data_IF_489666797769
#
_entry.id   IF_489666797769
#
_cell.length_a   1.000
_cell.length_b   1.000
_cell.length_c   1.000
_cell.angle_alpha   90.00
_cell.angle_beta   90.00
_cell.angle_gamma   90.00
#
_symmetry.space_group_name_H-M   'P 1'
#
loop_
_entity.id
_entity.type
_entity.pdbx_description
1 polymer ?
#
# COMPACT_ATOMS: atom_id res chain seq x y z
N UNK A 1 8.56 38.98 -0.30
CA UNK A 1 10.03 39.04 -0.01
C UNK A 1 10.46 37.88 0.18
N UNK A 2 11.21 37.17 -0.72
CA UNK A 2 11.82 35.91 -0.85
C UNK A 2 13.15 36.30 0.42
N UNK A 3 13.05 35.39 1.83
CA UNK A 3 14.40 35.74 2.33
C UNK A 3 14.75 34.09 2.09
N UNK A 4 16.07 34.21 1.68
CA UNK A 4 16.56 33.05 1.52
C UNK A 4 17.83 32.82 2.68
N UNK A 5 17.77 31.50 3.52
CA UNK A 5 18.21 30.99 4.09
C UNK A 5 19.33 30.27 3.51
N UNK A 6 20.38 30.32 3.28
CA UNK A 6 21.45 29.71 2.81
C UNK A 6 22.14 29.22 4.21
N UNK A 7 22.79 28.28 4.64
CA UNK A 7 23.87 27.90 5.68
C UNK A 7 24.32 26.30 5.67
N UNK A 8 25.51 26.03 5.13
CA UNK A 8 25.98 24.85 4.64
C UNK A 8 26.80 24.38 5.86
N UNK A 9 27.56 23.31 5.88
CA UNK A 9 28.42 22.71 6.09
C UNK A 9 27.94 21.12 7.51
N UNK A 10 28.29 20.35 7.65
CA UNK A 10 29.29 19.77 6.96
C UNK A 10 29.48 17.76 6.98
N UNK A 11 30.08 17.65 5.92
CA UNK A 11 30.06 16.28 5.77
C UNK A 11 30.92 15.22 6.64
N UNK A 12 29.89 14.22 6.46
CA UNK A 12 30.95 13.27 6.95
C UNK A 12 30.21 11.83 7.12
N UNK A 13 30.52 11.06 5.85
CA UNK A 13 30.01 9.64 5.59
C UNK A 13 31.46 8.92 6.15
N UNK A 14 31.04 8.34 6.96
CA UNK A 14 31.54 7.08 8.16
C UNK A 14 31.48 5.63 6.95
N UNK A 15 31.87 5.64 5.92
CA UNK A 15 31.97 4.46 5.05
C UNK A 15 32.28 3.43 6.42
N UNK A 16 31.83 2.58 6.83
CA UNK A 16 32.50 1.43 7.46
C UNK A 16 31.92 0.26 6.17
N UNK A 17 32.97 -0.27 6.45
CA UNK A 17 33.66 -1.57 4.97
C UNK A 17 32.25 -2.74 4.77
N UNK A 18 31.62 -2.70 4.28
CA UNK A 18 30.58 -3.73 3.69
C UNK A 18 31.29 -5.39 3.77
N UNK A 19 31.06 -6.18 4.75
CA UNK A 19 32.06 -7.60 4.49
C UNK A 19 31.00 -8.08 2.79
N UNK A 20 31.67 -8.34 2.24
CA UNK A 20 31.19 -9.20 0.95
C UNK A 20 30.86 -10.35 1.17
N UNK A 21 29.83 -11.02 1.61
CA UNK A 21 29.47 -11.91 1.72
C UNK A 21 29.06 -12.33 0.21
N UNK A 22 29.47 -13.69 -0.17
CA UNK A 22 29.59 -14.23 -1.38
C UNK A 22 28.05 -14.95 -1.01
N UNK A 23 27.14 -14.57 -1.97
CA UNK A 23 26.21 -15.47 -1.48
C UNK A 23 25.79 -15.91 -2.82
N UNK A 24 25.43 -17.30 -2.46
CA UNK A 24 25.41 -18.73 -3.76
C UNK A 24 24.05 -18.39 -5.06
N UNK A 25 24.92 -17.92 -6.05
CA UNK A 25 24.10 -18.15 -6.70
C UNK A 25 22.25 -18.55 -7.02
N UNK A 26 21.64 -18.69 -6.42
CA UNK A 26 20.21 -19.29 -6.63
C UNK A 26 20.27 -19.07 -7.92
N UNK A 27 19.98 -19.44 -9.04
CA UNK A 27 19.36 -20.55 -10.23
C UNK A 27 18.11 -19.61 -10.81
N UNK A 28 17.68 -18.33 -11.09
CA UNK A 28 16.33 -17.83 -11.09
C UNK A 28 15.44 -18.84 -11.98
N UNK A 29 14.54 -19.63 -11.60
CA UNK A 29 13.50 -20.12 -11.65
C UNK A 29 12.51 -19.06 -12.42
N UNK A 30 12.33 -19.66 -14.01
CA UNK A 30 10.98 -18.50 -14.70
C UNK A 30 9.87 -18.80 -13.90
N UNK A 31 9.85 -17.15 -13.53
CA UNK A 31 8.76 -16.56 -13.54
C UNK A 31 7.32 -17.40 -14.06
N UNK A 32 6.54 -18.17 -13.11
CA UNK A 32 5.45 -18.81 -13.09
C UNK A 32 4.30 -17.04 -13.20
N UNK A 33 3.80 -17.03 -14.72
CA UNK A 33 2.33 -15.95 -14.55
C UNK A 33 1.56 -16.24 -13.23
N UNK A 34 1.13 -15.57 -11.73
CA UNK A 34 0.21 -15.35 -11.14
C UNK A 34 -0.96 -16.01 -11.52
N UNK A 35 -1.49 -16.90 -10.93
CA UNK A 35 -3.07 -17.84 -11.33
C UNK A 35 -3.83 -16.62 -11.17
N UNK A 36 -5.11 -16.38 -11.75
CA UNK A 36 -6.20 -15.56 -11.69
C UNK A 36 -6.74 -15.36 -10.23
N UNK A 37 -7.12 -14.86 -9.51
CA UNK A 37 -7.87 -15.09 -7.64
C UNK A 37 -8.96 -15.62 -7.97
N UNK A 38 -9.04 -16.63 -7.63
CA UNK A 38 -10.75 -17.69 -7.79
C UNK A 38 -11.64 -16.27 -6.25
N UNK A 39 -12.30 -16.55 -6.50
CA UNK A 39 -13.88 -15.42 -6.24
C UNK A 39 -13.84 -16.00 -4.65
N UNK A 40 -13.36 -17.58 -4.48
CA UNK A 40 -13.28 -18.04 -3.22
C UNK A 40 -12.35 -17.92 -2.31
N UNK A 41 -11.20 -17.25 -2.95
CA UNK A 41 -9.99 -17.02 -2.39
C UNK A 41 -9.75 -15.82 -1.31
N UNK A 42 -9.67 -16.39 0.19
CA UNK A 42 -9.77 -15.60 1.33
C UNK A 42 -8.32 -14.37 0.68
N UNK A 43 -8.44 -13.49 1.11
CA UNK A 43 -7.61 -12.37 1.08
C UNK A 43 -7.93 -11.82 2.28
N UNK A 44 -6.75 -11.69 3.33
CA UNK A 44 -6.48 -10.41 4.24
C UNK A 44 -5.50 -9.64 4.20
N UNK A 45 -6.06 -8.49 4.44
CA UNK A 45 -5.51 -7.21 4.42
C UNK A 45 -5.63 -6.33 5.69
N UNK A 46 -4.60 -5.42 6.05
CA UNK A 46 -3.97 -4.74 7.45
C UNK A 46 -5.01 -3.23 7.36
N UNK A 47 -6.13 -3.01 7.78
CA UNK A 47 -6.87 -1.64 7.62
C UNK A 47 -6.69 -0.80 8.79
N UNK A 48 -6.53 0.30 8.10
CA UNK A 48 -6.49 1.41 8.88
C UNK A 48 -8.09 1.83 9.81
N UNK A 49 -7.76 1.57 11.15
CA UNK A 49 -9.28 1.83 11.34
C UNK A 49 -8.75 3.45 12.02
N UNK A 50 -10.14 4.23 11.16
CA UNK A 50 -10.65 5.43 11.55
C UNK A 50 -10.31 5.97 13.29
N UNK A 51 -9.77 6.82 13.72
CA UNK A 51 -9.21 7.01 15.16
C UNK A 51 -8.96 6.23 15.69
N UNK A 52 -8.04 5.21 15.34
CA UNK A 52 -7.15 4.04 16.39
C UNK A 52 -5.38 4.67 15.18
N UNK A 53 -5.12 4.38 16.45
CA UNK A 53 -3.29 4.38 15.92
C UNK A 53 -3.17 2.48 15.61
N UNK A 54 -4.00 1.79 15.77
CA UNK A 54 -3.79 0.35 15.83
C UNK A 54 -4.60 -0.27 14.36
N UNK A 55 -3.91 -0.58 13.66
CA UNK A 55 -4.13 -1.39 12.00
C UNK A 55 -5.07 -2.47 12.58
N UNK A 56 -6.02 -3.35 12.01
CA UNK A 56 -7.16 -4.16 12.29
C UNK A 56 -6.62 -5.09 11.24
N UNK A 57 -7.18 -6.63 11.47
CA UNK A 57 -6.68 -7.65 10.26
C UNK A 57 -7.86 -8.10 9.66
N UNK A 58 -8.02 -7.18 8.68
CA UNK A 58 -9.79 -8.11 8.18
C UNK A 58 -9.60 -9.34 6.88
N UNK A 59 -9.79 -10.17 7.02
CA UNK A 59 -9.74 -11.66 6.27
C UNK A 59 -11.14 -11.81 5.38
N UNK A 60 -11.34 -11.34 4.29
CA UNK A 60 -12.73 -11.90 3.32
C UNK A 60 -12.12 -12.92 2.06
N UNK A 61 -13.36 -13.00 1.23
CA UNK A 61 -12.52 -13.51 -0.23
C UNK A 61 -12.81 -12.54 -0.95
N UNK A 62 -12.59 -12.71 -1.90
CA UNK A 62 -12.06 -12.52 -3.15
C UNK A 62 -13.09 -11.60 -3.23
N UNK A 63 -14.44 -12.43 -3.74
CA UNK A 63 -15.93 -12.01 -4.51
C UNK A 63 -16.35 -10.66 -3.11
N UNK A 64 -16.16 -11.14 -1.77
CA UNK A 64 -16.70 -10.09 -0.73
C UNK A 64 -15.50 -8.87 -0.93
N UNK A 65 -14.42 -8.59 -1.37
CA UNK A 65 -13.49 -7.07 -1.58
C UNK A 65 -14.19 -6.61 -2.87
N UNK A 66 -14.51 -6.92 -3.53
CA UNK A 66 -15.08 -6.52 -4.38
C UNK A 66 -16.64 -6.07 -4.65
N UNK A 67 -17.35 -6.39 -3.72
CA UNK A 67 -18.70 -6.39 -3.50
C UNK A 67 -18.67 -5.02 -2.56
N UNK A 68 -17.71 -4.78 -1.52
CA UNK A 68 -17.21 -3.82 -0.68
C UNK A 68 -16.73 -2.64 -1.79
N UNK A 69 -16.01 -3.09 -2.91
CA UNK A 69 -15.80 -1.66 -3.47
C UNK A 69 -16.67 -1.14 -4.57
N UNK A 70 -17.75 -2.10 -4.71
CA UNK A 70 -19.31 -1.51 -5.75
C UNK A 70 -19.69 -1.05 -4.45
N UNK A 71 -20.04 -1.49 -3.64
CA UNK A 71 -20.77 -0.65 -2.66
C UNK A 71 -20.32 1.00 -2.37
N UNK A 72 -19.06 0.95 -2.15
CA UNK A 72 -18.77 2.56 -1.35
C UNK A 72 -18.69 3.21 -2.89
N UNK A 73 -18.66 2.79 -4.03
CA UNK A 73 -18.52 3.66 -5.32
C UNK A 73 -20.30 4.02 -5.53
N UNK A 74 -21.02 3.34 -5.29
CA UNK A 74 -22.13 3.43 -5.75
C UNK A 74 -22.86 4.28 -4.44
N UNK A 75 -22.35 4.33 -2.79
CA UNK A 75 -22.26 5.46 -2.02
C UNK A 75 -22.16 6.59 -2.07
N UNK A 76 -20.89 6.33 -2.99
CA UNK A 76 -20.50 8.21 -3.27
C UNK A 76 -21.33 8.60 -4.56
N UNK A 77 -21.47 7.86 -5.52
CA UNK A 77 -22.30 8.17 -6.74
C UNK A 77 -23.74 8.77 -5.86
N UNK A 78 -24.15 8.34 -5.18
CA UNK A 78 -25.36 8.79 -4.49
C UNK A 78 -25.15 9.88 -3.71
N UNK A 79 -24.43 9.74 -3.09
CA UNK A 79 -23.88 10.96 -2.12
C UNK A 79 -24.12 12.14 -2.87
N UNK A 80 -23.06 12.03 -4.21
CA UNK A 80 -22.88 13.06 -5.15
C UNK A 80 -24.22 13.83 -6.13
N UNK A 81 -24.99 12.36 -6.24
CA UNK A 81 -26.48 13.16 -6.88
C UNK A 81 -27.29 13.45 -6.14
N UNK A 82 -27.42 13.29 -5.04
CA UNK A 82 -28.08 13.54 -3.98
C UNK A 82 -27.64 15.02 -3.15
N UNK A 83 -26.75 15.84 -3.51
CA UNK A 83 -26.60 16.86 -3.02
C UNK A 83 -27.19 18.14 -3.70
N UNK A 84 -28.51 18.50 -2.92
CA UNK A 84 -29.30 19.84 -3.24
C UNK A 84 -28.54 20.58 -3.31
N UNK A 85 -26.92 21.04 -3.59
CA UNK A 85 -26.55 22.59 -3.21
C UNK A 85 -27.41 23.55 -4.27
N UNK A 86 -27.86 24.13 -2.94
CA UNK A 86 -28.86 25.23 -3.30
C UNK A 86 -28.67 26.32 -2.54
#
# INVERSE_FOLDING_TARGET
>A
MFAAVLLAAAAAPAQAGAPTTVEPAVATAPARSPPKPRADEMVCKREPVLGSRMKERVCLTQADWEQRRADARADIEKAQTNNPIK
#
